data_IF_820294740247
#
_entry.id   IF_820294740247
#
_cell.length_a   1.000
_cell.length_b   1.000
_cell.length_c   1.000
_cell.angle_alpha   90.00
_cell.angle_beta   90.00
_cell.angle_gamma   90.00
#
_symmetry.space_group_name_H-M   'P 1'
#
loop_
_entity.id
_entity.type
_entity.pdbx_description
1 polymer ?
#
# COMPACT_ATOMS: atom_id res chain seq x y z
N UNK A 1 12.80 -3.20 -5.07
CA UNK A 1 11.49 -2.92 -5.99
C UNK A 1 10.28 -1.80 -5.27
N UNK A 2 9.24 -2.00 -5.86
CA UNK A 2 8.21 -0.97 -5.67
C UNK A 2 7.19 -1.98 -5.38
N UNK A 3 6.36 -1.49 -4.47
CA UNK A 3 4.78 -2.32 -4.29
C UNK A 3 3.54 -1.44 -4.29
N UNK A 4 2.17 -1.45 -4.64
CA UNK A 4 1.72 -0.67 -4.96
C UNK A 4 0.28 -0.78 -3.64
N UNK A 5 -0.44 0.32 -3.39
CA UNK A 5 -1.81 0.16 -2.32
C UNK A 5 -2.91 0.81 -3.46
N UNK A 6 -3.96 0.07 -3.68
CA UNK A 6 -5.30 0.90 -4.18
C UNK A 6 -6.02 0.88 -2.79
N UNK A 7 -6.18 2.87 -3.34
CA UNK A 7 -7.35 2.66 -1.96
C UNK A 7 -8.18 3.89 -2.79
N UNK A 8 -9.25 4.56 -2.27
CA UNK A 8 -10.25 5.47 -2.65
C UNK A 8 -9.59 6.89 -2.59
N UNK A 9 -10.02 7.66 -3.49
CA UNK A 9 -9.62 9.09 -3.29
C UNK A 9 -9.75 10.21 -1.82
N UNK A 10 -11.12 9.82 -1.42
CA UNK A 10 -11.42 10.34 0.26
C UNK A 10 -10.89 9.60 1.34
N UNK A 11 -9.56 8.86 0.97
CA UNK A 11 -8.58 8.21 2.12
C UNK A 11 -7.49 8.80 1.57
N UNK A 12 -6.92 9.51 0.56
CA UNK A 12 -5.51 9.94 0.03
C UNK A 12 -5.20 11.12 1.26
N UNK A 13 -5.73 12.19 2.11
CA UNK A 13 -5.74 13.02 3.08
C UNK A 13 -5.33 12.69 4.22
N UNK A 14 -6.02 11.07 4.86
CA UNK A 14 -5.81 10.15 6.22
C UNK A 14 -4.29 9.48 5.69
N UNK A 15 -4.31 9.40 4.88
CA UNK A 15 -3.17 8.36 4.30
C UNK A 15 -1.75 9.38 4.09
N UNK A 16 -2.09 10.04 3.41
CA UNK A 16 -0.68 11.30 3.66
C UNK A 16 -0.28 12.46 4.94
N UNK A 17 -1.21 12.26 6.36
CA UNK A 17 -1.12 12.62 7.19
C UNK A 17 -0.66 11.20 7.89
N UNK A 18 -0.95 10.01 8.01
CA UNK A 18 -0.94 8.93 8.70
C UNK A 18 -0.04 7.77 8.65
N UNK A 19 0.02 7.57 7.31
CA UNK A 19 0.50 6.46 6.74
C UNK A 19 -0.29 5.45 6.62
N UNK A 20 -0.12 4.40 5.84
CA UNK A 20 -1.00 2.78 5.68
C UNK A 20 -1.15 2.57 6.93
N UNK A 21 -2.02 2.00 7.65
CA UNK A 21 -2.24 1.07 8.91
C UNK A 21 -3.34 0.16 8.59
N UNK A 22 -2.98 -0.49 9.08
CA UNK A 22 -3.74 -2.16 9.01
C UNK A 22 -5.49 -2.21 9.72
N UNK A 23 -6.00 -1.23 10.16
CA UNK A 23 -6.83 -0.95 10.41
C UNK A 23 -8.00 -2.50 10.92
N UNK A 24 -8.87 -3.04 10.70
CA UNK A 24 -9.45 -4.11 11.04
C UNK A 24 -8.41 -5.21 10.82
N UNK A 25 -7.81 -4.89 10.12
CA UNK A 25 -7.03 -6.58 9.46
C UNK A 25 -5.65 -6.71 10.27
N UNK A 26 -5.15 -7.71 10.22
CA UNK A 26 -3.46 -8.22 10.45
C UNK A 26 -2.63 -7.60 9.92
N UNK A 27 -2.71 -6.67 8.63
CA UNK A 27 -1.32 -6.68 8.00
C UNK A 27 -2.15 -5.49 6.70
N UNK A 28 -1.56 -4.31 6.31
CA UNK A 28 -1.15 -3.52 5.60
C UNK A 28 -1.42 -4.61 4.07
N UNK A 29 -2.21 -4.64 3.29
CA UNK A 29 -2.34 -5.22 1.58
C UNK A 29 -1.16 -4.68 0.78
N UNK A 30 -0.56 -4.69 -0.05
CA UNK A 30 0.09 -4.36 -1.15
C UNK A 30 0.11 -5.45 -2.28
N UNK A 31 0.27 -4.92 -3.64
CA UNK A 31 -0.17 -5.54 -5.04
C UNK A 31 1.43 -5.22 -5.64
N UNK A 32 1.88 -6.18 -6.04
CA UNK A 32 3.16 -6.03 -7.01
C UNK A 32 3.11 -5.24 -8.49
N UNK A 33 1.64 -5.24 -8.70
CA UNK A 33 1.33 -4.81 -9.91
C UNK A 33 0.55 -3.45 -9.57
N UNK A 34 0.41 -2.33 -10.41
CA UNK A 34 -0.38 -1.02 -10.67
C UNK A 34 -2.15 -1.43 -10.91
N UNK A 35 -2.33 -2.45 -12.05
CA UNK A 35 -3.81 -3.11 -12.59
C UNK A 35 -4.28 -3.51 -10.99
N UNK A 36 -3.40 -4.62 -10.45
CA UNK A 36 -3.99 -4.83 -9.08
C UNK A 36 -4.15 -4.35 -7.97
N UNK A 37 -3.54 -3.18 -8.43
CA UNK A 37 -4.00 -2.05 -6.78
C UNK A 37 -5.17 -1.44 -7.43
N UNK A 38 -5.61 -0.69 -8.37
CA UNK A 38 -6.38 -0.27 -9.18
C UNK A 38 -7.75 -1.19 -8.92
N UNK A 39 -7.86 -2.10 -9.00
CA UNK A 39 -8.71 -3.21 -9.05
C UNK A 39 -9.02 -3.38 -7.28
N UNK A 40 -8.23 -3.38 -7.03
CA UNK A 40 -8.63 -3.34 -5.47
C UNK A 40 -8.88 -1.93 -4.66
N UNK A 41 -8.49 -1.01 -5.09
CA UNK A 41 -9.29 0.67 -5.17
C UNK A 41 -10.28 0.26 -5.25
N UNK A 42 -10.91 0.03 -6.43
CA UNK A 42 -12.24 0.30 -7.13
C UNK A 42 -13.32 -0.13 -6.62
N UNK A 43 -12.59 -1.16 -5.70
CA UNK A 43 -14.10 -2.00 -4.42
C UNK A 43 -14.19 -0.62 -3.64
N UNK A 44 -13.44 -0.15 -3.22
CA UNK A 44 -14.02 1.22 -2.29
C UNK A 44 -14.60 2.60 -3.06
N UNK A 45 -14.06 2.58 -4.14
CA UNK A 45 -15.05 3.89 -4.47
C UNK A 45 -13.92 4.46 -5.69
N UNK A 46 -13.98 5.92 -6.01
CA UNK A 46 -13.32 6.20 -7.41
C UNK A 46 -11.67 5.91 -6.85
N UNK A 47 -10.69 5.25 -7.56
CA UNK A 47 -9.55 4.66 -7.58
C UNK A 47 -8.76 5.44 -7.08
N UNK A 48 -7.67 5.55 -6.43
CA UNK A 48 -6.05 6.05 -6.44
C UNK A 48 -5.20 4.98 -6.31
N UNK A 49 -3.66 4.88 -6.94
CA UNK A 49 -2.93 4.12 -6.79
C UNK A 49 -1.71 4.61 -5.93
N UNK A 50 -1.36 4.14 -4.89
CA UNK A 50 -0.31 4.67 -4.34
C UNK A 50 0.85 3.70 -4.69
N UNK A 51 2.38 4.61 -4.65
CA UNK A 51 2.96 3.90 -4.82
C UNK A 51 4.05 4.05 -3.18
N UNK A 52 4.53 2.54 -3.38
CA UNK A 52 5.24 2.57 -1.97
C UNK A 52 6.71 1.73 -2.23
N UNK A 53 7.74 2.75 -1.90
CA UNK A 53 9.36 2.50 -1.49
C UNK A 53 9.38 1.50 -0.61
N UNK A 54 9.30 0.00 -0.65
CA UNK A 54 9.40 -0.90 -0.49
C UNK A 54 10.46 -1.74 -0.66
N UNK A 55 11.34 -1.51 -1.19
CA UNK A 55 12.86 -1.47 -1.28
C UNK A 55 13.24 -0.40 -0.43
N UNK A 56 13.26 0.62 -0.04
CA UNK A 56 13.49 1.67 0.96
C UNK A 56 13.33 1.24 2.25
N UNK A 57 12.26 1.13 2.49
CA UNK A 57 11.82 0.10 3.59
C UNK A 57 12.11 -1.12 4.16
N UNK A 58 12.55 -1.84 3.30
CA UNK A 58 13.31 -3.21 3.63
C UNK A 58 15.02 -2.85 3.95
N UNK A 59 15.44 -2.15 3.05
CA UNK A 59 16.92 -1.88 3.71
C UNK A 59 16.68 -0.89 5.02
N UNK A 60 15.68 -0.41 5.27
CA UNK A 60 15.57 -0.06 6.88
C UNK A 60 15.09 -0.81 7.89
N UNK A 61 14.82 -2.18 8.04
CA UNK A 61 14.42 -3.23 8.45
C UNK A 61 12.98 -3.62 8.39
N UNK A 62 11.73 -3.36 7.70
CA UNK A 62 10.66 -3.36 7.64
C UNK A 62 10.69 -4.89 7.49
N UNK A 63 9.77 -5.39 7.57
CA UNK A 63 9.33 -6.80 7.33
C UNK A 63 8.22 -6.44 6.17
N UNK A 64 8.56 -7.26 5.25
CA UNK A 64 7.60 -7.88 4.17
C UNK A 64 7.26 -9.69 4.24
N UNK A 65 6.15 -9.90 3.74
CA UNK A 65 5.57 -11.51 4.08
C UNK A 65 4.61 -11.31 2.46
N UNK A 66 5.31 -12.59 1.86
CA UNK A 66 3.98 -13.10 0.86
C UNK A 66 3.49 -13.89 0.86
N UNK A 67 1.75 -13.66 1.01
CA UNK A 67 1.26 -14.62 1.16
C UNK A 67 1.10 -15.56 -0.06
N UNK A 68 0.44 -17.11 0.10
CA UNK A 68 0.41 -18.21 -0.89
C UNK A 68 -0.79 -17.41 -2.06
N UNK A 69 -1.18 -16.56 -2.01
CA UNK A 69 -2.31 -15.91 -2.86
C UNK A 69 -1.25 -14.92 -3.41
N UNK A 70 -0.18 -14.63 -3.53
CA UNK A 70 0.94 -13.42 -4.11
C UNK A 70 0.43 -11.86 -3.62
N UNK A 71 0.05 -11.53 -2.37
CA UNK A 71 -0.72 -10.26 -1.70
C UNK A 71 0.49 -10.21 -0.93
N UNK A 72 1.30 -9.19 -0.85
CA UNK A 72 2.29 -8.37 -0.09
C UNK A 72 1.68 -7.68 1.36
N UNK A 73 2.26 -8.16 2.29
CA UNK A 73 2.22 -7.56 3.52
C UNK A 73 2.93 -7.26 3.82
N UNK A 74 2.68 -6.21 4.87
CA UNK A 74 3.66 -5.21 6.29
C UNK A 74 2.65 -5.05 7.38
N UNK A 75 3.38 -4.61 8.17
CA UNK A 75 2.43 -4.27 9.87
C UNK A 75 2.26 -2.43 9.15
N UNK A 76 3.24 -1.95 8.52
CA UNK A 76 2.37 -0.53 8.45
C UNK A 76 3.43 -0.21 7.23
N UNK A 77 3.17 1.05 6.64
CA UNK A 77 3.75 2.24 5.84
C UNK A 77 3.53 3.39 6.31
N UNK A 78 4.86 4.21 6.99
CA UNK A 78 5.37 5.90 6.89
C UNK A 78 4.85 6.29 6.06
N UNK A 79 4.19 7.63 6.06
CA UNK A 79 4.09 8.46 4.64
C UNK A 79 5.42 8.88 4.17
N UNK A 80 6.22 8.56 4.42
CA UNK A 80 7.83 9.23 3.92
C UNK A 80 8.33 8.19 2.88
N UNK A 81 7.62 7.14 2.62
CA UNK A 81 7.44 6.19 1.40
C UNK A 81 6.56 5.56 0.78
N UNK A 82 5.65 7.15 0.72
CA UNK A 82 4.00 7.30 -0.21
C UNK A 82 4.57 8.06 -1.22
N UNK A 83 3.79 7.85 -2.55
CA UNK A 83 3.74 8.57 -3.26
C UNK A 83 2.15 8.52 -3.67
N UNK A 84 1.96 9.13 -4.95
CA UNK A 84 0.50 8.75 -5.83
C UNK A 84 1.93 8.32 -7.09
N UNK A 85 1.25 7.32 -7.56
CA UNK A 85 1.18 6.50 -8.81
C UNK A 85 0.97 7.81 -10.05
N UNK A 86 1.81 7.85 -10.72
CA UNK A 86 1.32 8.46 -11.66
C UNK A 86 1.21 8.08 -12.93
#
# INVERSE_FOLDING_TARGET
MVLFHGTATRFTASIFDKGLIKKNRQHVHLSATRSTATSVGQRHGKPVVLQINSEQMHKKGYEFYLSKNAVWLTDHVPVQYISEAD
#
